data_IF_156108666044
#
_entry.id   IF_156108666044
#
_cell.length_a   1.000
_cell.length_b   1.000
_cell.length_c   1.000
_cell.angle_alpha   90.00
_cell.angle_beta   90.00
_cell.angle_gamma   90.00
#
_symmetry.space_group_name_H-M   'P 1'
#
loop_
_entity.id
_entity.type
_entity.pdbx_description
1 polymer ?
#
# COMPACT_ATOMS: atom_id res chain seq x y z
N UNK A 1 -27.83 -4.81 2.18
CA UNK A 1 -28.42 -4.10 1.38
C UNK A 1 -28.69 -2.53 1.17
N UNK A 2 -28.03 -1.85 -0.06
CA UNK A 2 -27.68 -0.52 -0.03
C UNK A 2 -29.32 0.12 -0.50
N UNK A 3 -29.86 1.02 0.73
CA UNK A 3 -31.15 1.33 0.93
C UNK A 3 -31.50 2.19 -0.12
N UNK A 4 -30.62 2.55 -1.01
CA UNK A 4 -30.92 3.45 -2.03
C UNK A 4 -31.25 3.07 -3.40
N UNK A 5 -32.35 2.96 -4.42
CA UNK A 5 -32.84 2.80 -5.62
C UNK A 5 -32.15 2.85 -6.08
N UNK A 6 -31.51 3.97 -6.34
CA UNK A 6 -30.95 5.31 -7.41
C UNK A 6 -29.29 4.40 -7.84
N UNK A 7 -28.97 3.67 -7.05
CA UNK A 7 -27.54 3.14 -7.20
C UNK A 7 -27.63 1.47 -7.63
N UNK A 8 -28.71 1.04 -7.86
CA UNK A 8 -28.88 -0.12 -8.25
C UNK A 8 -28.19 -0.56 -9.97
N UNK A 9 -28.65 0.58 -10.70
CA UNK A 9 -28.20 0.90 -11.93
C UNK A 9 -26.89 0.56 -12.25
N UNK A 10 -26.09 1.80 -11.68
CA UNK A 10 -25.04 1.93 -11.78
C UNK A 10 -23.90 0.93 -11.20
N UNK A 11 -24.53 0.47 -10.34
CA UNK A 11 -23.68 -0.86 -9.37
C UNK A 11 -23.97 -2.03 -10.57
N UNK A 12 -24.92 -2.28 -11.31
CA UNK A 12 -25.15 -3.36 -12.42
C UNK A 12 -23.82 -3.18 -13.16
N UNK A 13 -24.04 -2.24 -13.69
CA UNK A 13 -23.11 -1.99 -14.57
C UNK A 13 -21.81 -1.88 -14.25
N UNK A 14 -21.28 -1.09 -13.27
CA UNK A 14 -20.16 -1.31 -12.37
C UNK A 14 -19.22 -3.14 -12.32
N UNK A 15 -20.48 -3.51 -12.34
CA UNK A 15 -19.89 -5.07 -11.88
C UNK A 15 -19.41 -5.49 -13.27
N UNK A 16 -19.44 -5.41 -14.40
CA UNK A 16 -18.60 -5.40 -15.68
C UNK A 16 -17.14 -5.14 -15.51
N UNK A 17 -16.84 -4.27 -15.17
CA UNK A 17 -15.53 -3.55 -14.97
C UNK A 17 -14.48 -4.43 -14.12
N UNK A 18 -14.70 -4.89 -12.55
CA UNK A 18 -14.08 -6.03 -12.37
C UNK A 18 -13.65 -7.15 -13.23
N UNK A 19 -14.42 -7.92 -14.15
CA UNK A 19 -14.29 -8.43 -14.88
C UNK A 19 -13.41 -8.69 -16.17
N UNK A 20 -13.20 -6.96 -16.22
CA UNK A 20 -12.38 -6.97 -17.87
C UNK A 20 -11.43 -6.64 -17.57
N UNK A 21 -10.98 -6.21 -15.95
CA UNK A 21 -9.35 -6.15 -15.31
C UNK A 21 -8.63 -7.18 -15.08
N UNK A 22 -9.17 -7.65 -14.47
CA UNK A 22 -8.69 -9.37 -13.83
C UNK A 22 -8.21 -9.66 -15.06
N UNK A 23 -8.05 -10.28 -15.97
CA UNK A 23 -7.15 -10.83 -17.00
C UNK A 23 -6.08 -9.66 -17.57
N UNK A 24 -6.04 -8.53 -17.00
CA UNK A 24 -4.88 -7.98 -17.77
C UNK A 24 -3.65 -8.06 -16.59
N UNK A 25 -4.31 -7.77 -15.28
CA UNK A 25 -3.37 -7.89 -13.66
C UNK A 25 -2.35 -8.92 -14.00
N UNK A 26 -2.14 -9.71 -14.72
CA UNK A 26 -1.14 -10.67 -14.97
C UNK A 26 -0.24 -10.55 -16.19
N UNK A 27 -0.83 -9.38 -16.86
CA UNK A 27 -0.02 -9.19 -18.25
C UNK A 27 1.30 -8.81 -17.97
N UNK A 28 1.07 -7.21 -16.83
CA UNK A 28 2.42 -6.47 -16.64
C UNK A 28 3.26 -6.91 -15.79
N UNK A 29 3.00 -8.20 -15.23
CA UNK A 29 4.11 -9.21 -14.48
C UNK A 29 4.57 -9.98 -15.64
N UNK A 30 4.22 -10.65 -17.15
CA UNK A 30 4.58 -11.12 -17.83
C UNK A 30 5.76 -10.10 -18.50
N UNK A 31 5.48 -8.71 -19.12
CA UNK A 31 6.32 -7.96 -19.58
C UNK A 31 7.58 -7.75 -18.80
N UNK A 32 7.22 -7.64 -17.19
CA UNK A 32 8.52 -7.40 -16.27
C UNK A 32 9.35 -8.32 -16.69
N UNK A 33 9.14 -9.47 -16.24
CA UNK A 33 9.90 -10.85 -16.56
C UNK A 33 10.71 -10.84 -17.53
N UNK A 34 10.00 -10.56 -18.65
CA UNK A 34 10.56 -10.24 -20.30
C UNK A 34 11.20 -9.07 -20.76
N UNK A 35 12.00 -8.62 -19.42
CA UNK A 35 12.73 -7.44 -19.34
C UNK A 35 12.06 -6.18 -19.93
N UNK A 36 10.90 -6.48 -20.45
CA UNK A 36 9.90 -4.69 -21.08
C UNK A 36 8.97 -3.58 -20.00
N UNK A 37 9.53 -3.64 -18.61
CA UNK A 37 8.89 -2.87 -17.93
C UNK A 37 8.86 -1.70 -18.62
N UNK A 38 9.52 -0.72 -19.26
CA UNK A 38 9.25 0.69 -20.48
C UNK A 38 8.04 0.48 -20.59
N UNK A 39 7.65 -0.85 -21.31
CA UNK A 39 5.90 -1.19 -22.01
C UNK A 39 4.85 -1.00 -21.15
N UNK A 40 5.63 -1.70 -19.60
CA UNK A 40 4.18 -1.60 -18.81
C UNK A 40 4.21 -0.02 -17.95
N UNK A 41 5.19 0.53 -17.85
CA UNK A 41 4.86 1.90 -17.61
C UNK A 41 3.92 2.76 -18.45
N UNK A 42 4.58 2.64 -19.58
CA UNK A 42 3.85 3.74 -20.76
C UNK A 42 2.08 3.06 -20.77
N UNK A 43 2.06 2.00 -20.99
CA UNK A 43 0.90 1.24 -20.54
C UNK A 43 -0.31 1.84 -19.63
N UNK A 44 0.39 1.55 -18.59
CA UNK A 44 -0.57 1.82 -17.15
C UNK A 44 -0.34 3.40 -17.15
N UNK A 45 0.56 4.46 -17.40
CA UNK A 45 0.13 5.89 -17.30
C UNK A 45 -0.79 6.22 -18.51
N UNK A 46 -0.70 5.79 -19.72
CA UNK A 46 -1.83 5.87 -20.43
C UNK A 46 -3.56 5.39 -20.20
N UNK A 47 -3.18 4.24 -19.96
CA UNK A 47 -4.59 3.58 -19.28
C UNK A 47 -5.14 4.32 -18.16
N UNK A 48 -4.60 4.89 -17.27
CA UNK A 48 -5.03 5.50 -16.48
C UNK A 48 -5.47 7.42 -16.57
N UNK A 49 -4.82 7.47 -17.67
CA UNK A 49 -5.29 8.79 -18.19
C UNK A 49 -6.10 8.65 -18.56
N UNK A 50 -6.55 7.79 -20.02
CA UNK A 50 -7.52 7.53 -20.66
C UNK A 50 -8.94 7.18 -19.38
N UNK A 51 -8.86 6.50 -18.43
CA UNK A 51 -9.85 6.21 -17.39
C UNK A 51 -10.35 7.56 -17.08
N UNK A 52 -9.83 8.36 -16.32
CA UNK A 52 -9.11 9.89 -15.89
C UNK A 52 -10.90 10.66 -16.98
N UNK A 53 -10.34 10.49 -18.36
CA UNK A 53 -10.80 11.33 -19.37
C UNK A 53 -12.64 10.71 -19.20
N UNK A 54 -12.43 9.40 -19.50
CA UNK A 54 -13.84 8.34 -19.75
C UNK A 54 -14.74 9.17 -18.63
N UNK A 55 -14.34 8.70 -17.38
CA UNK A 55 -14.92 9.11 -16.16
C UNK A 55 -15.51 10.86 -15.98
N UNK A 56 -14.14 11.77 -16.30
CA UNK A 56 -14.49 12.90 -16.10
C UNK A 56 -15.35 13.55 -17.13
N UNK A 57 -15.03 13.19 -18.17
CA UNK A 57 -15.68 13.97 -19.58
C UNK A 57 -16.98 13.78 -19.78
N UNK A 58 -17.78 12.79 -19.20
CA UNK A 58 -19.41 12.41 -19.59
C UNK A 58 -20.14 13.50 -18.20
N UNK A 59 -19.34 13.28 -17.24
CA UNK A 59 -19.83 14.18 -16.19
C UNK A 59 -20.08 15.78 -16.63
N UNK A 60 -19.03 16.17 -16.32
CA UNK A 60 -18.35 17.69 -16.42
C UNK A 60 -19.02 18.17 -18.00
N UNK A 61 -18.85 17.97 -19.48
CA UNK A 61 -19.24 18.11 -20.35
C UNK A 61 -20.90 18.07 -20.86
N UNK A 62 -21.33 16.94 -20.41
CA UNK A 62 -22.55 15.96 -20.87
C UNK A 62 -23.70 15.79 -19.58
N UNK A 63 -23.01 16.39 -18.29
CA UNK A 63 -23.65 16.24 -17.09
C UNK A 63 -24.64 15.02 -16.83
N UNK A 64 -23.63 13.91 -17.33
CA UNK A 64 -24.35 12.43 -17.26
C UNK A 64 -24.39 11.85 -16.25
N UNK A 65 -24.25 12.47 -15.28
CA UNK A 65 -24.76 12.39 -13.41
C UNK A 65 -23.63 11.02 -13.15
N UNK A 66 -23.95 10.19 -12.48
CA UNK A 66 -23.07 9.06 -11.50
C UNK A 66 -23.25 7.83 -12.81
N UNK A 67 -24.44 7.55 -13.67
CA UNK A 67 -24.46 6.69 -14.04
C UNK A 67 -23.42 6.89 -15.82
N UNK A 68 -23.29 7.96 -15.92
CA UNK A 68 -22.00 8.27 -17.40
C UNK A 68 -20.80 7.91 -16.94
N UNK A 69 -20.61 8.94 -15.76
CA UNK A 69 -19.42 8.36 -14.86
C UNK A 69 -18.92 6.47 -15.29
N UNK A 70 -20.20 5.99 -14.46
CA UNK A 70 -19.98 4.69 -14.20
C UNK A 70 -19.78 3.69 -16.00
N UNK A 71 -20.66 4.14 -16.87
CA UNK A 71 -20.54 4.17 -18.08
C UNK A 71 -18.87 4.52 -18.86
N UNK A 72 -18.34 5.15 -18.83
CA UNK A 72 -17.13 5.63 -18.90
C UNK A 72 -16.32 5.36 -18.32
N UNK A 73 -16.37 4.32 -17.04
CA UNK A 73 -15.05 3.40 -16.20
C UNK A 73 -15.22 2.11 -17.00
N UNK A 74 -16.77 1.97 -17.01
CA UNK A 74 -16.50 0.16 -17.96
C UNK A 74 -16.04 0.77 -19.24
N UNK A 75 -16.60 1.47 -19.92
CA UNK A 75 -15.85 1.53 -21.51
C UNK A 75 -13.96 1.89 -21.27
N UNK A 76 -13.51 2.29 -20.65
CA UNK A 76 -12.19 2.26 -20.46
C UNK A 76 -11.67 1.10 -19.62
N UNK A 77 -12.35 0.19 -19.35
CA UNK A 77 -11.76 -1.18 -18.09
C UNK A 77 -12.08 -2.03 -19.62
N UNK A 78 -13.05 -1.45 -20.59
CA UNK A 78 -12.49 -2.48 -22.02
C UNK A 78 -11.92 -2.36 -22.79
N UNK A 79 -11.43 -1.10 -22.67
CA UNK A 79 -10.08 -0.79 -24.01
C UNK A 79 -9.04 -0.99 -23.38
N UNK A 80 -8.61 -0.98 -22.41
CA UNK A 80 -8.12 -1.18 -21.25
C UNK A 80 -7.21 -2.78 -21.36
N UNK A 81 -8.50 -3.54 -21.39
CA UNK A 81 -8.97 -5.04 -20.76
C UNK A 81 -7.97 -5.44 -22.58
N UNK A 82 -8.76 -4.92 -23.58
CA UNK A 82 -8.12 -4.95 -25.14
C UNK A 82 -6.69 -5.09 -25.39
N UNK A 83 -6.00 -3.72 -24.92
CA UNK A 83 -4.70 -2.74 -25.20
C UNK A 83 -3.92 -3.79 -24.25
N UNK A 84 -4.49 -4.37 -22.61
CA UNK A 84 -3.34 -4.65 -22.07
C UNK A 84 -3.09 -6.28 -22.09
N UNK A 85 -4.04 -6.72 -23.26
CA UNK A 85 -4.16 -8.57 -23.63
C UNK A 85 -2.93 -8.46 -24.92
N UNK A 86 -3.49 -7.40 -25.83
CA UNK A 86 -2.65 -7.34 -26.83
C UNK A 86 -1.18 -7.18 -26.58
N UNK A 87 -0.84 -5.71 -25.50
CA UNK A 87 0.24 -6.01 -25.14
C UNK A 87 1.20 -7.13 -23.97
N UNK A 88 0.70 -7.77 -23.33
CA UNK A 88 1.12 -9.52 -22.78
C UNK A 88 1.39 -10.18 -23.80
N UNK A 89 0.21 -10.08 -24.78
CA UNK A 89 1.33 -11.40 -25.99
C UNK A 89 2.43 -11.00 -27.14
N UNK A 90 3.32 -9.65 -26.84
CA UNK A 90 4.56 -9.41 -27.53
C UNK A 90 5.53 -9.97 -27.06
N UNK A 91 5.91 -10.48 -26.22
CA UNK A 91 6.69 -11.08 -25.98
C UNK A 91 6.81 -12.87 -26.67
N UNK A 92 5.33 -13.15 -27.03
CA UNK A 92 5.42 -14.61 -27.31
C UNK A 92 5.11 -14.17 -29.00
N UNK A 93 5.14 -13.20 -29.53
CA UNK A 93 4.72 -13.09 -31.14
C UNK A 93 5.67 -13.83 -32.02
N UNK A 94 7.03 -14.20 -31.73
CA UNK A 94 8.12 -15.10 -32.34
C UNK A 94 8.61 -16.59 -31.92
N UNK A 95 7.42 -17.09 -30.65
CA UNK A 95 7.87 -18.12 -29.61
C UNK A 95 7.05 -19.13 -29.97
N UNK A 96 7.90 -20.45 -29.87
CA UNK A 96 6.52 -21.63 -30.51
C UNK A 96 6.17 -22.21 -29.53
N UNK A 97 4.83 -22.19 -30.06
CA UNK A 97 4.39 -22.91 -28.46
C UNK A 97 4.60 -24.18 -27.89
N UNK A 98 5.59 -25.15 -27.14
CA UNK A 98 5.96 -25.56 -26.53
C UNK A 98 4.69 -26.27 -25.46
N UNK A 99 4.55 -27.30 -25.18
CA UNK A 99 3.85 -27.59 -24.50
C UNK A 99 4.68 -27.86 -23.23
N UNK A 100 3.54 -26.96 -21.87
CA UNK A 100 4.20 -27.32 -20.54
C UNK A 100 4.07 -28.27 -20.26
N UNK A 101 5.05 -28.95 -19.26
CA UNK A 101 5.15 -29.98 -18.08
C UNK A 101 3.85 -29.87 -16.97
N UNK A 102 3.90 -28.31 -16.89
CA UNK A 102 3.00 -28.22 -15.74
C UNK A 102 1.74 -28.68 -16.50
N UNK A 103 0.92 -29.55 -15.14
CA UNK A 103 -0.48 -29.39 -14.94
C UNK A 103 -0.94 -28.21 -14.03
N UNK A 104 -2.41 -28.23 -14.81
CA UNK A 104 -3.80 -27.30 -14.07
C UNK A 104 -3.84 -27.32 -12.46
N UNK A 105 -3.64 -28.94 -11.83
CA UNK A 105 -3.37 -28.93 -10.88
C UNK A 105 -2.44 -28.78 -10.04
N UNK A 106 -1.38 -28.54 -10.37
CA UNK A 106 0.11 -28.11 -10.14
C UNK A 106 0.26 -26.59 -9.76
N UNK A 107 -0.07 -26.04 -10.67
CA UNK A 107 -0.36 -24.57 -10.95
C UNK A 107 -1.38 -23.77 -9.79
N UNK A 108 -2.73 -25.05 -9.81
CA UNK A 108 -3.62 -24.58 -8.75
C UNK A 108 -2.87 -24.61 -7.16
N UNK A 109 -2.33 -25.66 -6.93
CA UNK A 109 -1.96 -26.07 -5.71
C UNK A 109 -0.81 -24.94 -5.42
N UNK A 110 -0.19 -23.97 -6.42
CA UNK A 110 1.26 -23.52 -5.88
C UNK A 110 0.50 -22.27 -5.81
N UNK A 111 -0.54 -22.04 -6.33
CA UNK A 111 -1.01 -20.59 -5.98
C UNK A 111 -2.30 -20.63 -5.23
N UNK A 112 -2.73 -21.77 -4.75
CA UNK A 112 -3.78 -21.83 -3.57
C UNK A 112 -3.35 -20.87 -2.26
N UNK A 113 -2.48 -21.06 -1.68
CA UNK A 113 -2.03 -20.55 -0.31
C UNK A 113 -1.76 -18.76 -0.70
N UNK A 114 -1.83 -18.23 -2.06
CA UNK A 114 -1.80 -16.95 -2.41
C UNK A 114 -2.81 -16.38 -2.11
N UNK A 115 -4.00 -17.21 -2.95
CA UNK A 115 -5.15 -17.00 -3.19
C UNK A 115 -6.13 -16.94 -1.77
N UNK A 116 -5.42 -17.79 -0.97
CA UNK A 116 -6.05 -17.83 0.54
C UNK A 116 -5.59 -16.41 1.71
N UNK A 117 -4.31 -16.09 1.33
CA UNK A 117 -4.03 -15.07 1.85
C UNK A 117 -4.57 -13.63 1.46
N UNK A 118 -4.81 -13.94 0.24
CA UNK A 118 -5.35 -12.63 -0.31
C UNK A 118 -6.81 -12.47 -0.29
N UNK A 119 -7.41 -13.59 -0.08
CA UNK A 119 -8.82 -13.02 0.27
C UNK A 119 -9.21 -13.32 2.00
N UNK A 120 -8.21 -13.77 2.77
CA UNK A 120 -7.83 -13.20 4.06
C UNK A 120 -7.66 -11.56 4.42
N UNK A 121 -6.37 -11.17 3.42
CA UNK A 121 -6.69 -9.96 3.77
C UNK A 121 -7.42 -9.03 3.31
N UNK A 122 -8.16 -9.16 2.14
CA UNK A 122 -9.98 -8.39 1.87
C UNK A 122 -10.63 -8.50 2.70
N UNK A 123 -10.50 -9.39 3.78
CA UNK A 123 -11.77 -9.47 4.96
C UNK A 123 -10.82 -8.65 5.83
N UNK A 124 -9.63 -8.42 6.47
CA UNK A 124 -8.78 -7.66 7.08
C UNK A 124 -9.26 -6.20 6.55
N UNK A 125 -9.02 -5.85 5.49
CA UNK A 125 -9.09 -4.68 4.79
C UNK A 125 -10.36 -3.73 4.85
N UNK A 126 -11.45 -5.01 4.88
CA UNK A 126 -12.92 -4.54 4.84
C UNK A 126 -13.87 -5.14 5.59
N UNK A 127 -13.65 -5.81 6.79
CA UNK A 127 -14.27 -5.82 8.22
C UNK A 127 -14.77 -4.34 8.91
N UNK A 128 -13.40 -3.85 8.96
CA UNK A 128 -13.89 -2.36 9.67
C UNK A 128 -15.27 -1.73 9.37
N UNK A 129 -14.74 -1.17 7.61
CA UNK A 129 -15.69 -0.47 6.80
C UNK A 129 -16.87 -1.22 6.92
N UNK A 130 -17.09 -2.51 6.39
CA UNK A 130 -18.44 -3.34 6.99
C UNK A 130 -19.34 -2.87 8.08
N UNK A 131 -18.76 -3.22 9.79
CA UNK A 131 -19.14 -2.93 10.64
C UNK A 131 -19.39 -1.38 10.82
N UNK A 132 -18.99 -0.57 10.45
CA UNK A 132 -19.03 0.93 10.79
C UNK A 132 -20.16 1.12 9.71
N UNK A 133 -20.64 0.52 8.84
CA UNK A 133 -21.38 1.26 7.76
C UNK A 133 -22.72 -0.07 8.32
N UNK A 134 -22.44 -0.92 8.97
CA UNK A 134 -23.59 -1.50 9.04
C UNK A 134 -24.07 -1.43 10.58
N UNK A 135 -23.66 -0.79 11.34
CA UNK A 135 -23.71 -0.62 12.65
C UNK A 135 -23.73 0.63 13.63
N UNK A 136 -22.52 2.05 12.76
CA UNK A 136 -22.63 2.97 13.45
C UNK A 136 -23.41 3.54 12.81
N UNK A 137 -24.07 3.88 11.66
CA UNK A 137 -24.24 4.62 10.70
C UNK A 137 -24.08 5.55 9.98
N UNK A 138 -24.50 6.16 8.71
CA UNK A 138 -24.04 6.54 7.42
C UNK A 138 -22.43 8.02 7.92
N UNK A 139 -22.91 8.89 8.97
CA UNK A 139 -22.17 9.58 9.36
C UNK A 139 -20.63 9.41 9.80
N UNK A 140 -20.67 8.26 10.84
CA UNK A 140 -19.54 7.36 11.26
C UNK A 140 -18.96 6.87 10.22
N UNK A 141 -19.64 6.19 9.23
CA UNK A 141 -18.85 5.56 8.19
C UNK A 141 -18.34 6.61 6.91
N UNK A 142 -18.83 8.06 7.43
CA UNK A 142 -18.19 8.56 6.23
C UNK A 142 -16.63 9.15 6.92
N UNK A 143 -17.21 9.61 8.42
CA UNK A 143 -15.61 10.15 8.68
C UNK A 143 -14.64 8.48 9.06
N UNK A 144 -14.93 7.42 9.28
CA UNK A 144 -14.25 6.62 9.19
C UNK A 144 -13.64 6.24 7.08
N UNK A 145 -14.51 6.22 6.44
CA UNK A 145 -14.07 5.90 5.13
C UNK A 145 -12.76 7.49 4.87
N UNK A 146 -12.87 8.48 5.05
CA UNK A 146 -12.00 9.38 4.70
C UNK A 146 -11.04 9.43 5.76
N UNK A 147 -11.02 9.47 7.18
CA UNK A 147 -9.78 9.34 8.04
C UNK A 147 -9.28 7.87 8.28
N UNK A 148 -9.58 6.81 8.13
CA UNK A 148 -8.64 5.07 8.53
C UNK A 148 -8.23 5.41 7.03
N UNK A 149 -7.39 6.21 6.59
CA UNK A 149 -6.54 5.79 4.73
C UNK A 149 -5.73 5.75 5.61
N UNK A 150 -5.03 4.83 4.51
CA UNK A 150 -3.74 4.07 5.01
C UNK A 150 -2.39 5.08 3.71
N UNK A 151 -1.10 5.56 4.02
CA UNK A 151 -0.52 6.43 3.52
C UNK A 151 -0.28 5.56 1.73
N UNK A 152 -0.36 6.14 0.87
CA UNK A 152 -0.58 5.57 -0.67
C UNK A 152 0.76 5.25 -0.85
N UNK A 153 1.63 6.38 -0.49
CA UNK A 153 3.06 6.36 -0.75
C UNK A 153 3.72 5.17 -0.12
N UNK A 154 3.72 4.90 0.98
CA UNK A 154 4.04 3.90 1.99
C UNK A 154 3.34 2.47 1.38
N UNK A 155 2.22 2.04 0.71
CA UNK A 155 2.41 1.07 -0.03
C UNK A 155 2.48 0.96 -1.38
N UNK A 156 3.30 2.37 -2.00
CA UNK A 156 3.91 2.31 -3.49
C UNK A 156 5.43 1.86 -2.53
N UNK A 157 6.29 2.51 -1.94
CA UNK A 157 7.48 1.74 -1.21
C UNK A 157 7.43 0.28 -1.60
N UNK A 158 6.47 -0.41 -0.21
CA UNK A 158 6.64 -1.61 -0.17
C UNK A 158 6.24 -2.37 -1.21
N UNK A 159 5.74 -1.50 -2.23
CA UNK A 159 5.36 -2.52 -3.46
C UNK A 159 6.42 -2.56 -4.54
N UNK A 160 7.35 -1.69 -4.43
CA UNK A 160 8.49 -1.57 -5.21
C UNK A 160 9.59 -2.07 -4.50
N UNK A 161 9.75 -2.63 -2.92
CA UNK A 161 10.59 -3.10 -2.60
C UNK A 161 10.43 -4.93 -2.93
N UNK A 162 8.85 -5.11 -2.57
CA UNK A 162 8.55 -6.40 -3.02
C UNK A 162 8.86 -7.11 -4.42
N UNK A 163 8.87 -6.14 -5.17
CA UNK A 163 9.02 -6.75 -6.42
C UNK A 163 11.01 -6.67 -7.21
N UNK A 164 11.44 -6.14 -6.05
CA UNK A 164 12.99 -6.12 -6.57
C UNK A 164 13.23 -7.66 -5.50
N UNK A 165 12.81 -7.54 -4.47
CA UNK A 165 13.27 -8.53 -3.06
C UNK A 165 12.73 -10.16 -3.83
N UNK A 166 11.69 -10.29 -4.36
CA UNK A 166 11.26 -11.37 -4.73
C UNK A 166 12.32 -11.86 -5.34
N UNK A 167 12.39 -12.03 -6.30
CA UNK A 167 13.19 -12.13 -7.13
C UNK A 167 14.43 -12.62 -6.80
N UNK A 168 15.44 -11.79 -6.23
CA UNK A 168 16.39 -11.74 -5.55
C UNK A 168 16.41 -12.98 -4.17
N UNK A 169 15.22 -12.76 -3.41
CA UNK A 169 15.37 -13.94 -2.57
C UNK A 169 14.90 -15.39 -3.32
N UNK A 170 14.58 -14.87 -4.61
CA UNK A 170 14.41 -16.24 -4.86
C UNK A 170 16.03 -17.29 -5.60
N UNK A 171 16.34 -15.85 -6.27
CA UNK A 171 17.83 -16.36 -6.73
C UNK A 171 18.92 -17.05 -5.40
N UNK A 172 19.01 -15.86 -4.53
CA UNK A 172 19.64 -16.77 -3.14
C UNK A 172 19.36 -18.00 -2.73
N UNK A 173 18.02 -18.03 -2.49
CA UNK A 173 17.49 -19.57 -2.39
C UNK A 173 18.17 -20.68 -3.25
N UNK A 174 17.97 -20.71 -4.22
CA UNK A 174 18.50 -21.52 -5.07
C UNK A 174 20.04 -21.72 -5.31
N UNK A 175 20.90 -20.22 -5.13
CA UNK A 175 22.09 -20.42 -4.93
C UNK A 175 22.43 -21.18 -3.72
N UNK A 176 21.14 -21.19 -2.74
CA UNK A 176 22.29 -21.74 -1.63
C UNK A 176 22.77 -21.08 -0.63
N UNK A 177 22.39 -20.14 -0.62
CA UNK A 177 23.07 -18.54 -0.23
C UNK A 177 22.95 -19.15 2.05
N UNK A 178 23.34 -18.53 2.56
CA UNK A 178 23.35 -18.35 4.07
C UNK A 178 22.32 -17.60 4.36
N UNK A 179 21.70 -18.11 5.82
CA UNK A 179 20.72 -17.42 6.17
C UNK A 179 21.35 -15.93 6.74
N UNK A 180 23.04 -15.48 6.99
CA UNK A 180 23.22 -14.81 7.45
C UNK A 180 23.44 -13.19 6.24
N UNK A 181 23.23 -13.65 4.81
CA UNK A 181 22.98 -13.15 3.30
C UNK A 181 21.51 -12.44 3.46
N UNK A 182 20.70 -13.32 3.76
CA UNK A 182 19.24 -13.10 3.63
C UNK A 182 18.60 -11.82 4.74
N UNK A 183 19.56 -11.88 6.02
CA UNK A 183 18.84 -11.47 6.71
C UNK A 183 19.79 -9.48 6.38
N UNK A 184 21.26 -9.71 6.27
CA UNK A 184 21.82 -8.62 5.27
C UNK A 184 20.61 -7.64 4.20
N UNK A 185 20.17 -8.66 3.79
CA UNK A 185 19.53 -7.65 2.76
C UNK A 185 17.92 -7.41 2.82
N UNK A 186 18.14 -8.26 3.72
CA UNK A 186 16.01 -7.44 4.74
C UNK A 186 16.95 -6.57 5.40
N UNK A 187 17.75 -6.28 6.18
CA UNK A 187 17.96 -5.70 7.25
C UNK A 187 18.27 -3.76 6.12
N UNK A 188 19.27 -4.24 4.94
CA UNK A 188 18.98 -3.30 4.08
C UNK A 188 17.86 -2.60 3.29
N UNK A 189 17.11 -3.30 3.27
CA UNK A 189 15.81 -3.12 2.91
C UNK A 189 14.75 -2.13 3.52
N UNK A 190 14.79 -2.77 4.67
CA UNK A 190 13.99 -2.24 5.58
C UNK A 190 14.57 -0.72 6.53
N UNK A 191 16.16 -0.44 6.08
CA UNK A 191 16.44 0.65 6.50
C UNK A 191 16.31 1.53 5.48
N UNK A 192 16.54 1.44 4.09
CA UNK A 192 15.83 1.97 2.64
C UNK A 192 14.84 2.64 2.91
N UNK A 193 13.24 1.76 3.19
CA UNK A 193 11.91 1.57 3.36
C UNK A 193 11.83 2.84 4.40
N UNK A 194 12.50 2.84 5.79
CA UNK A 194 12.11 3.47 6.50
C UNK A 194 12.58 4.70 6.90
N UNK A 195 13.62 4.38 6.36
CA UNK A 195 14.14 6.06 6.05
C UNK A 195 13.19 7.41 5.13
N UNK A 196 12.26 6.62 4.35
CA UNK A 196 11.44 7.32 3.50
C UNK A 196 9.63 7.51 4.34
N UNK A 197 9.27 6.23 4.67
CA UNK A 197 8.26 6.01 5.18
C UNK A 197 8.03 6.79 6.72
N UNK A 198 9.38 6.81 7.33
CA UNK A 198 9.14 6.77 9.05
C UNK A 198 8.68 8.73 8.87
N UNK A 199 10.08 9.44 8.49
CA UNK A 199 9.64 10.59 8.36
C UNK A 199 8.12 11.53 7.57
N UNK A 200 7.52 10.29 6.52
CA UNK A 200 6.44 11.19 6.18
C UNK A 200 5.33 10.36 6.90
N UNK A 201 5.38 9.28 7.76
CA UNK A 201 4.16 9.10 8.67
C UNK A 201 4.14 9.89 9.91
N UNK A 202 5.31 10.28 10.23
CA UNK A 202 5.64 11.38 11.73
C UNK A 202 4.70 12.92 10.97
N UNK A 203 5.31 13.23 9.90
CA UNK A 203 4.71 14.26 9.24
C UNK A 203 3.15 14.09 9.52
N UNK A 204 2.67 13.18 8.77
CA UNK A 204 1.01 13.29 8.11
C UNK A 204 0.41 12.72 9.58
N UNK A 205 1.26 12.40 10.85
CA UNK A 205 0.70 12.08 12.03
C UNK A 205 0.41 13.25 12.70
N UNK A 206 1.55 14.47 12.47
CA UNK A 206 1.51 16.00 13.01
C UNK A 206 0.50 16.66 12.14
N UNK A 207 0.70 16.79 11.29
CA UNK A 207 -0.68 17.34 10.45
C UNK A 207 -1.77 17.02 9.85
N UNK A 208 -2.14 16.04 10.34
CA UNK A 208 -3.36 15.54 10.29
C UNK A 208 -4.17 16.34 10.37
N UNK A 209 -5.01 17.13 11.61
CA UNK A 209 -5.60 17.97 11.10
C UNK A 209 -5.94 18.50 9.69
N UNK A 210 -5.12 19.39 9.49
CA UNK A 210 -4.85 19.72 8.13
C UNK A 210 -4.46 19.38 7.12
N UNK A 211 -3.94 17.86 6.77
CA UNK A 211 -3.92 17.29 6.05
C UNK A 211 -5.97 16.94 5.22
N UNK A 212 -5.98 16.35 6.74
CA UNK A 212 -7.51 16.09 6.02
C UNK A 212 -8.59 17.32 6.02
N UNK A 213 -8.68 18.21 6.17
CA UNK A 213 -9.58 19.28 6.16
C UNK A 213 -9.29 19.46 4.70
N UNK A 214 -7.91 19.63 4.84
CA UNK A 214 -7.39 20.06 2.63
C UNK A 214 -7.65 19.21 1.66
N UNK A 215 -7.53 17.80 2.07
CA UNK A 215 -8.38 16.90 1.39
C UNK A 215 -10.02 16.93 1.27
N UNK A 216 -10.36 16.64 2.36
CA UNK A 216 -11.86 16.52 2.59
C UNK A 216 -12.94 17.66 2.84
N UNK A 217 -12.36 18.91 3.60
CA UNK A 217 -12.81 19.65 4.14
C UNK A 217 -12.88 19.96 5.41
N UNK A 218 -13.33 20.95 6.13
CA UNK A 218 -13.70 21.37 7.78
C UNK A 218 -14.60 20.23 8.54
N UNK A 219 -15.70 19.67 8.13
CA UNK A 219 -16.60 18.94 8.29
C UNK A 219 -16.09 17.59 8.66
N UNK A 220 -14.75 16.95 8.28
CA UNK A 220 -14.12 16.09 8.18
C UNK A 220 -12.59 16.22 9.19
N UNK A 221 -12.95 17.00 10.14
CA UNK A 221 -11.57 17.62 10.92
C UNK A 221 -11.54 16.66 12.17
N UNK A 222 -12.37 15.62 12.52
CA UNK A 222 -12.24 14.96 13.64
C UNK A 222 -11.99 13.21 13.20
N UNK A 223 -11.94 12.93 11.24
CA UNK A 223 -11.35 11.99 11.18
C UNK A 223 -9.93 12.12 11.12
N UNK A 224 -9.15 13.16 12.04
CA UNK A 224 -7.84 13.42 11.59
C UNK A 224 -7.29 12.46 12.41
N UNK A 225 -8.23 11.86 13.48
CA UNK A 225 -7.75 11.40 14.88
C UNK A 225 -7.57 9.83 14.26
N UNK A 226 -8.58 9.27 13.30
CA UNK A 226 -8.55 8.19 12.99
C UNK A 226 -7.19 7.67 11.88
N UNK A 227 -6.83 8.55 11.44
CA UNK A 227 -6.16 8.84 10.45
C UNK A 227 -4.38 8.64 11.24
N UNK A 228 -4.26 9.51 12.05
CA UNK A 228 -3.44 9.05 13.43
C UNK A 228 -3.38 7.73 13.51
N UNK A 229 -4.05 6.88 13.78
CA UNK A 229 -4.78 5.71 14.45
C UNK A 229 -3.73 5.31 13.32
N UNK A 230 -4.61 4.70 12.22
CA UNK A 230 -4.04 3.77 11.17
C UNK A 230 -2.48 4.31 10.67
N UNK A 231 -1.82 5.59 10.59
CA UNK A 231 -0.96 5.98 10.20
C UNK A 231 -0.13 5.54 10.72
N UNK A 232 0.00 5.02 12.33
CA UNK A 232 1.39 4.00 13.23
C UNK A 232 1.30 3.07 12.75
N UNK A 233 0.62 2.43 11.56
CA UNK A 233 0.98 1.42 11.14
C UNK A 233 1.90 1.10 10.17
N UNK A 234 2.53 1.85 9.84
CA UNK A 234 3.86 2.32 9.15
C UNK A 234 4.60 2.16 9.80
N UNK A 235 4.99 2.46 11.21
CA UNK A 235 5.85 2.37 12.13
C UNK A 235 6.33 0.84 12.11
N UNK A 236 5.30 -0.35 11.68
CA UNK A 236 5.52 -1.54 11.86
C UNK A 236 5.48 -2.36 10.10
N UNK A 237 4.60 -1.53 9.47
CA UNK A 237 4.73 -1.91 7.96
C UNK A 237 5.27 -1.01 7.33
N UNK A 238 6.82 -1.39 7.08
CA UNK A 238 8.24 -0.26 6.44
C UNK A 238 8.59 -1.62 5.56
N UNK A 239 8.47 -2.86 5.30
CA UNK A 239 8.55 -4.04 4.69
C UNK A 239 7.64 -4.92 3.88
N UNK A 240 7.81 -5.89 2.78
CA UNK A 240 7.14 -6.74 2.35
C UNK A 240 7.60 -8.50 3.01
N UNK A 241 6.79 -8.94 4.03
CA UNK A 241 7.09 -10.27 3.99
C UNK A 241 6.61 -11.49 3.15
N UNK A 242 6.26 -10.75 2.28
CA UNK A 242 5.55 -12.19 1.72
C UNK A 242 6.45 -12.53 0.52
N UNK A 243 7.70 -11.80 -0.10
CA UNK A 243 8.98 -11.85 -0.90
C UNK A 243 9.51 -13.04 -0.24
N UNK A 244 10.04 -12.75 1.37
CA UNK A 244 11.09 -13.93 1.76
C UNK A 244 10.57 -15.34 2.09
N UNK A 245 9.32 -14.95 2.41
CA UNK A 245 8.01 -16.21 2.86
C UNK A 245 7.77 -16.93 1.68
N UNK A 246 7.57 -16.49 0.32
CA UNK A 246 7.15 -17.25 -1.10
C UNK A 246 8.56 -17.79 -1.26
N UNK A 247 9.76 -16.84 -1.38
CA UNK A 247 10.85 -17.20 -2.20
C UNK A 247 11.55 -18.67 -1.20
N UNK A 248 11.10 -18.40 -0.13
CA UNK A 248 11.83 -19.75 0.98
C UNK A 248 10.43 -20.81 0.93
N UNK A 249 9.63 -20.86 0.16
CA UNK A 249 8.91 -21.92 0.47
C UNK A 249 7.65 -21.98 1.55
N UNK A 250 7.77 -20.66 2.12
CA UNK A 250 6.47 -20.89 3.82
C UNK A 250 5.30 -20.03 3.45
N UNK A 251 5.03 -20.28 2.41
CA UNK A 251 3.68 -19.40 1.75
C UNK A 251 2.47 -20.15 2.86
N UNK A 252 2.26 -20.95 3.14
CA UNK A 252 1.28 -21.49 4.16
C UNK A 252 1.37 -20.82 5.82
N UNK A 253 2.89 -20.64 6.17
CA UNK A 253 3.11 -19.29 7.59
C UNK A 253 2.41 -18.09 6.93
N UNK A 254 2.27 -17.64 6.19
CA UNK A 254 1.63 -16.10 5.85
C UNK A 254 0.43 -16.21 5.42
N UNK A 255 -0.29 -17.44 4.58
CA UNK A 255 -1.35 -17.75 4.66
C UNK A 255 -2.33 -17.76 6.02
N UNK A 256 -1.38 -18.49 7.28
CA UNK A 256 -2.22 -18.74 8.57
C UNK A 256 -1.71 -17.65 9.30
N UNK A 257 -1.16 -16.67 9.45
CA UNK A 257 -1.03 -15.64 10.03
C UNK A 257 -1.94 -14.45 9.30
N UNK A 258 -2.76 -14.21 8.15
CA UNK A 258 -3.99 -13.75 7.56
C UNK A 258 -4.71 -14.13 7.97
N UNK A 259 -4.85 -15.68 7.97
CA UNK A 259 -6.42 -16.36 8.60
C UNK A 259 -6.69 -15.81 10.02
N UNK A 260 -5.81 -16.05 10.94
CA UNK A 260 -5.68 -15.92 12.19
C UNK A 260 -5.97 -14.22 12.49
N UNK A 261 -5.90 -13.59 11.90
CA UNK A 261 -6.20 -12.50 11.85
C UNK A 261 -7.33 -11.99 11.13
N UNK A 262 -7.79 -12.16 10.09
CA UNK A 262 -9.20 -12.58 9.60
C UNK A 262 -9.94 -13.12 10.64
N UNK A 263 -9.76 -13.95 11.31
CA UNK A 263 -11.15 -14.11 12.22
C UNK A 263 -11.02 -13.30 13.61
N UNK A 264 -9.47 -12.83 13.99
CA UNK A 264 -9.68 -12.12 15.14
C UNK A 264 -10.39 -10.84 15.01
N UNK A 265 -9.73 -10.16 14.14
CA UNK A 265 -10.44 -8.79 13.76
C UNK A 265 -11.70 -8.81 13.40
N UNK A 266 -12.45 -9.74 12.60
CA UNK A 266 -13.99 -10.30 12.21
C UNK A 266 -14.65 -10.33 14.07
N UNK A 267 -14.17 -11.36 15.10
CA UNK A 267 -14.71 -11.46 16.08
C UNK A 267 -14.77 -10.36 16.76
N UNK A 268 -13.36 -9.22 16.93
CA UNK A 268 -13.50 -8.45 18.05
C UNK A 268 -14.56 -7.06 17.47
N UNK A 269 -14.24 -7.08 16.51
CA UNK A 269 -15.38 -5.79 15.74
C UNK A 269 -16.89 -6.74 16.31
N UNK A 270 -17.01 -7.57 15.63
CA UNK A 270 -18.70 -8.36 16.21
C UNK A 270 -18.96 -7.75 17.49
N UNK A 271 -18.22 -8.50 18.52
CA UNK A 271 -17.94 -8.11 19.91
C UNK A 271 -18.13 -6.62 20.37
N UNK A 272 -17.42 -5.38 19.87
CA UNK A 272 -17.33 -4.43 19.86
C UNK A 272 -18.58 -3.82 19.35
N UNK A 273 -19.35 -4.00 18.19
CA UNK A 273 -20.42 -3.39 17.98
C UNK A 273 -21.58 -3.73 18.85
N UNK A 274 -21.49 -4.52 19.04
CA UNK A 274 -22.65 -5.79 20.00
C UNK A 274 -22.49 -4.98 21.70
N UNK A 275 -21.55 -4.88 22.04
CA UNK A 275 -21.18 -4.50 23.36
C UNK A 275 -21.04 -2.85 23.34
N UNK A 276 -20.18 -2.66 22.47
CA UNK A 276 -19.64 -1.19 22.86
C UNK A 276 -19.45 -0.78 21.59
N UNK A 277 -20.18 0.06 20.65
CA UNK A 277 -20.44 0.25 19.36
C UNK A 277 -19.53 1.59 19.20
N UNK A 278 -18.60 1.87 18.93
CA UNK A 278 -17.63 3.41 19.03
C UNK A 278 -16.70 3.34 18.12
N UNK A 279 -16.58 4.22 16.91
CA UNK A 279 -15.67 3.86 15.82
C UNK A 279 -14.26 4.08 16.19
N UNK A 280 -13.88 4.54 17.16
CA UNK A 280 -12.67 4.90 17.83
C UNK A 280 -12.49 3.27 18.44
N UNK A 281 -13.40 2.71 18.78
CA UNK A 281 -12.94 1.11 19.66
C UNK A 281 -12.93 0.36 18.05
N UNK A 282 -13.63 0.28 16.82
CA UNK A 282 -13.59 -0.33 15.64
C UNK A 282 -12.06 -0.10 15.33
N UNK A 283 -11.30 1.06 14.95
CA UNK A 283 -10.22 1.95 14.40
C UNK A 283 -8.63 1.18 15.42
N UNK A 284 -9.21 1.17 16.56
CA UNK A 284 -8.30 0.78 17.25
C UNK A 284 -8.15 -1.33 17.51
N UNK A 285 -9.14 -1.38 17.12
CA UNK A 285 -9.64 -2.99 17.25
C UNK A 285 -8.62 -3.20 15.50
N UNK A 286 -8.61 -2.62 14.79
CA UNK A 286 -8.49 -2.94 13.56
C UNK A 286 -6.50 -2.56 13.48
N UNK A 287 -6.60 -1.66 14.05
CA UNK A 287 -4.95 -1.48 13.86
C UNK A 287 -4.31 -2.39 14.67
N UNK A 288 -4.52 -2.15 15.88
CA UNK A 288 -3.87 -3.67 16.69
C UNK A 288 -3.97 -4.95 16.08
N UNK A 289 -5.14 -5.38 15.33
CA UNK A 289 -5.01 -6.66 14.57
C UNK A 289 -4.16 -7.03 13.09
N UNK A 290 -4.26 -5.31 12.41
CA UNK A 290 -3.40 -5.60 11.75
C UNK A 290 -1.65 -5.39 12.43
N UNK A 291 -1.33 -4.48 13.89
CA UNK A 291 -0.17 -4.93 14.34
C UNK A 291 0.23 -6.46 14.98
N UNK A 292 -0.86 -7.05 15.03
CA UNK A 292 -0.74 -8.46 15.42
C UNK A 292 -0.41 -9.40 14.12
N UNK A 293 -0.91 -9.48 13.09
CA UNK A 293 -0.46 -9.96 11.96
C UNK A 293 0.84 -9.56 11.69
N UNK A 294 1.73 -8.18 11.72
CA UNK A 294 2.75 -7.99 11.46
C UNK A 294 3.75 -8.91 12.50
N UNK A 295 3.30 -8.65 13.42
CA UNK A 295 4.15 -9.70 14.47
C UNK A 295 4.25 -11.18 14.10
N UNK A 296 2.70 -11.76 14.06
CA UNK A 296 3.31 -13.25 13.47
C UNK A 296 4.02 -13.36 11.96
N UNK A 297 3.81 -12.46 11.41
CA UNK A 297 5.24 -12.33 9.76
C UNK A 297 6.27 -12.61 10.30
N UNK A 298 6.49 -11.45 10.92
CA UNK A 298 7.91 -11.06 11.19
C UNK A 298 8.61 -12.48 11.96
N UNK A 299 7.71 -12.66 13.10
CA UNK A 299 8.18 -14.07 13.47
C UNK A 299 8.54 -15.34 12.54
N UNK A 300 7.51 -15.43 12.07
CA UNK A 300 7.42 -16.30 10.87
C UNK A 300 8.57 -16.42 9.72
N UNK A 301 9.49 -14.78 9.71
CA UNK A 301 10.63 -14.26 8.28
C UNK A 301 11.92 -14.69 9.91
N UNK A 302 11.78 -14.38 10.90
CA UNK A 302 13.21 -14.44 11.78
C UNK A 302 13.36 -16.00 11.82
N UNK A 303 12.61 -16.74 12.08
CA UNK A 303 12.53 -18.36 11.88
C UNK A 303 12.59 -19.45 11.00
N UNK A 304 12.79 -18.66 9.83
CA UNK A 304 12.80 -18.96 8.32
C UNK A 304 14.31 -18.93 7.83
N UNK A 305 14.69 -17.28 8.44
CA UNK A 305 16.09 -16.66 8.72
C UNK A 305 17.08 -17.11 9.71
N UNK A 306 17.16 -18.29 10.54
CA UNK A 306 17.35 -18.48 11.49
C UNK A 306 18.00 -17.65 12.43
N UNK A 307 17.10 -16.47 12.52
CA UNK A 307 17.39 -16.02 13.53
C UNK A 307 16.52 -15.24 14.42
N UNK A 308 16.90 -14.03 15.29
CA UNK A 308 15.83 -13.51 16.47
C UNK A 308 15.13 -12.50 16.19
N UNK A 309 14.19 -12.51 16.63
CA UNK A 309 13.34 -11.19 16.56
C UNK A 309 14.30 -9.44 16.12
N UNK A 310 14.90 -9.74 17.06
CA UNK A 310 15.67 -8.78 17.30
C UNK A 310 16.88 -8.73 16.95
N UNK A 311 17.08 -9.28 15.92
CA UNK A 311 18.82 -9.77 15.22
C UNK A 311 17.86 -9.33 13.39
N UNK A 312 16.38 -9.69 13.28
CA UNK A 312 16.40 -9.14 12.19
C UNK A 312 15.90 -7.67 11.95
N UNK A 313 15.60 -6.89 12.81
CA UNK A 313 15.35 -5.46 12.61
C UNK A 313 16.58 -4.81 13.33
N UNK A 314 16.84 -3.96 12.06
CA UNK A 314 18.15 -2.95 12.72
C UNK A 314 17.05 -1.75 13.65
N UNK A 315 17.27 -1.96 14.89
CA UNK A 315 16.28 -1.44 16.04
C UNK A 315 16.85 -0.26 16.13
N UNK A 316 18.57 0.52 16.79
CA UNK A 316 18.88 1.20 16.36
C UNK A 316 18.83 2.09 15.63
N UNK A 317 18.84 1.79 14.22
CA UNK A 317 18.83 2.82 13.17
C UNK A 317 17.27 3.31 12.89
N UNK A 318 15.99 1.95 13.53
CA UNK A 318 14.97 2.65 13.46
C UNK A 318 14.33 3.90 14.06
N UNK A 319 15.30 2.89 15.67
CA UNK A 319 14.43 4.15 16.68
C UNK A 319 15.50 5.69 15.94
N UNK A 320 16.52 6.33 16.08
CA UNK A 320 17.00 6.87 15.25
C UNK A 320 16.31 7.96 14.59
N UNK A 321 15.96 7.04 12.95
CA UNK A 321 15.24 7.78 12.17
C UNK A 321 13.64 8.38 12.77
N UNK A 322 13.24 7.49 13.94
CA UNK A 322 11.84 7.73 14.41
C UNK A 322 12.02 9.45 15.39
N UNK A 323 13.28 9.33 16.09
CA UNK A 323 13.28 10.16 17.15
C UNK A 323 13.53 11.66 16.39
N UNK A 324 14.67 11.10 14.99
CA UNK A 324 15.27 12.93 14.38
C UNK A 324 13.69 13.14 13.53
N UNK A 325 12.80 12.38 13.07
CA UNK A 325 12.02 12.60 12.59
C UNK A 325 10.56 13.49 13.24
N UNK A 326 10.61 12.47 14.72
CA UNK A 326 9.69 13.07 15.73
C UNK A 326 10.22 14.57 16.27
N UNK A 327 11.85 14.90 16.18
CA UNK A 327 12.18 16.16 16.86
C UNK A 327 12.03 17.15 16.19
N UNK A 328 12.14 17.19 14.92
CA UNK A 328 12.47 17.54 13.54
C UNK A 328 11.02 18.49 13.17
N UNK A 329 9.89 16.96 13.25
CA UNK A 329 8.86 17.64 13.17
C UNK A 329 8.06 18.52 13.91
N UNK A 330 8.68 18.39 15.31
CA UNK A 330 7.65 18.71 16.39
C UNK A 330 8.12 20.30 16.30
N UNK A 331 9.52 20.61 16.27
CA UNK A 331 9.96 21.97 15.89
C UNK A 331 9.42 22.64 13.93
N UNK A 332 9.06 21.89 13.57
CA UNK A 332 8.43 22.57 12.21
C UNK A 332 7.04 22.87 12.96
N UNK A 333 6.29 22.37 13.84
CA UNK A 333 4.81 22.36 13.92
C UNK A 333 4.64 23.36 14.71
N UNK A 334 5.61 23.48 15.54
CA UNK A 334 5.77 24.93 16.77
C UNK A 334 6.28 26.19 15.97
N UNK A 335 7.05 25.79 15.07
CA UNK A 335 7.33 27.40 13.95
C UNK A 335 5.90 27.88 13.26
N UNK A 336 5.28 27.13 12.61
CA UNK A 336 4.57 27.37 11.93
C UNK A 336 3.27 27.65 13.04
N UNK A 337 3.01 27.17 14.24
CA UNK A 337 2.14 27.64 15.17
C UNK A 337 2.37 29.06 15.75
N UNK A 338 3.90 29.30 15.34
CA UNK A 338 4.49 31.17 15.79
C UNK A 338 4.18 31.84 14.62
N UNK A 339 4.12 31.11 13.68
CA UNK A 339 3.41 32.49 12.45
C UNK A 339 2.00 32.73 12.15
N UNK A 340 0.98 32.24 13.31
CA UNK A 340 -0.21 32.60 12.95
C UNK A 340 -1.01 32.10 11.76
N UNK A 341 -0.57 30.82 10.76
CA UNK A 341 -1.23 30.93 9.69
C UNK A 341 -2.17 30.23 10.00
N UNK A 342 -3.15 29.91 9.33
CA UNK A 342 -4.51 29.30 8.97
C UNK A 342 -4.90 28.69 8.45
N UNK A 343 -4.59 29.10 7.40
CA UNK A 343 -4.81 28.10 5.57
C UNK A 343 -4.08 26.67 5.67
N UNK A 344 -5.01 26.00 5.59
CA UNK A 344 -4.40 24.74 5.94
C UNK A 344 -3.34 24.17 4.36
N UNK A 345 -3.46 24.67 3.23
CA UNK A 345 -2.42 24.27 2.20
C UNK A 345 -0.91 25.04 2.64
N UNK A 346 -0.96 26.20 2.94
CA UNK A 346 0.13 27.31 3.63
C UNK A 346 0.81 26.55 4.60
N UNK A 347 -0.17 25.95 5.78
CA UNK A 347 0.45 25.00 6.64
C UNK A 347 1.17 24.15 6.19
N UNK A 348 0.39 23.32 5.64
CA UNK A 348 0.93 22.27 5.48
C UNK A 348 2.33 22.35 4.45
N UNK A 349 2.23 23.02 3.99
CA UNK A 349 3.65 23.46 2.62
C UNK A 349 4.87 23.84 3.30
N UNK A 350 4.50 25.09 3.91
CA UNK A 350 5.35 25.40 4.96
C UNK A 350 6.03 24.42 5.99
N UNK A 351 5.20 24.02 6.56
CA UNK A 351 5.26 22.91 7.43
C UNK A 351 6.14 22.02 6.99
N UNK A 352 6.25 21.17 5.97
CA UNK A 352 6.77 20.20 5.02
C UNK A 352 8.43 21.09 4.70
N UNK A 353 8.19 21.93 3.79
CA UNK A 353 9.63 22.86 3.62
C UNK A 353 10.30 23.05 5.05
N UNK A 354 9.82 23.43 6.16
CA UNK A 354 10.41 23.62 7.18
C UNK A 354 10.95 22.33 8.38
N UNK A 355 10.58 21.77 7.99
CA UNK A 355 10.48 20.12 8.77
C UNK A 355 11.52 19.17 7.63
N UNK A 356 11.38 19.42 6.09
CA UNK A 356 12.58 18.57 5.20
C UNK A 356 13.48 19.42 6.20
N UNK A 357 13.55 20.99 6.35
CA UNK A 357 14.84 21.66 5.93
C UNK A 357 16.14 21.25 7.56
N UNK A 358 15.31 21.25 8.45
CA UNK A 358 15.70 20.64 9.64
C UNK A 358 16.53 18.86 9.81
N UNK A 359 15.17 18.10 8.95
CA UNK A 359 15.51 16.91 8.95
C UNK A 359 16.49 16.51 8.91
N UNK A 360 16.29 16.28 7.16
CA UNK A 360 17.66 16.20 5.88
C UNK A 360 18.90 16.31 6.64
N UNK A 361 19.44 17.35 7.55
CA UNK A 361 20.67 17.57 7.77
C UNK A 361 21.34 17.03 9.51
N UNK A 362 20.32 16.60 9.71
CA UNK A 362 19.94 15.94 11.37
C UNK A 362 20.64 14.52 10.67
N UNK A 363 19.16 13.58 10.01
CA UNK A 363 19.35 12.60 9.27
C UNK A 363 20.70 11.86 8.91
N UNK A 364 21.26 13.26 7.83
CA UNK A 364 22.62 12.81 7.40
C UNK A 364 23.70 12.59 8.72
N UNK A 365 23.54 13.87 9.68
CA UNK A 365 24.54 13.64 10.91
C UNK A 365 24.70 12.13 12.12
N UNK A 366 23.41 11.62 12.11
CA UNK A 366 22.69 10.59 12.28
C UNK A 366 23.15 8.94 11.53
N UNK A 367 23.91 9.30 10.02
CA UNK A 367 24.50 8.33 9.40
C UNK A 367 23.35 7.78 8.48
N UNK A 368 22.02 8.70 8.10
CA UNK A 368 21.33 8.58 7.11
C UNK A 368 21.28 8.70 5.67
N UNK A 369 22.29 8.49 4.87
CA UNK A 369 22.87 9.15 3.74
C UNK A 369 22.03 8.99 2.58
N UNK A 370 20.76 10.14 2.40
CA UNK A 370 20.04 9.79 1.18
C UNK A 370 20.28 10.04 -0.49
N UNK A 371 21.59 10.30 -0.18
CA UNK A 371 22.44 10.78 -1.34
C UNK A 371 22.47 9.05 -1.79
N UNK A 372 23.26 8.08 -1.32
CA UNK A 372 23.44 6.84 -1.62
C UNK A 372 22.29 6.19 -2.02
N UNK A 373 21.09 6.29 -1.09
CA UNK A 373 19.62 5.55 -1.50
C UNK A 373 18.90 6.26 -2.53
N UNK A 374 19.39 7.48 -3.19
CA UNK A 374 18.76 8.18 -4.50
C UNK A 374 19.35 8.40 -5.62
N UNK A 375 21.06 7.79 -5.20
CA UNK A 375 21.93 7.88 -6.27
C UNK A 375 21.88 7.01 -7.64
N UNK A 376 21.77 5.92 -6.99
CA UNK A 376 21.01 4.97 -8.35
C UNK A 376 20.03 5.85 -9.28
N UNK A 377 18.92 5.83 -8.64
CA UNK A 377 17.78 7.39 -9.63
C UNK A 377 18.13 8.11 -10.13
N UNK A 378 19.06 8.70 -9.71
CA UNK A 378 19.40 10.26 -10.04
C UNK A 378 20.64 10.40 -11.14
N UNK A 379 21.14 9.11 -11.18
CA UNK A 379 21.94 8.74 -11.81
C UNK A 379 21.32 8.38 -13.64
N UNK A 380 20.41 7.42 -13.48
CA UNK A 380 19.16 7.42 -14.83
C UNK A 380 18.35 8.16 -15.45
N UNK A 381 18.30 9.56 -14.51
CA UNK A 381 17.82 10.63 -14.47
C UNK A 381 18.58 11.80 -15.69
N UNK A 382 20.12 11.73 -15.20
CA UNK A 382 20.97 12.30 -15.98
C UNK A 382 20.62 12.00 -17.11
N UNK A 383 20.46 12.53 -18.51
CA UNK A 383 21.11 12.38 -19.46
C UNK A 383 22.13 12.14 -20.12
N UNK A 384 22.87 11.58 -20.40
CA UNK A 384 23.80 10.76 -21.23
C UNK A 384 23.98 11.92 -22.12
N UNK A 385 24.96 12.66 -21.13
CA UNK A 385 25.90 13.46 -22.33
C UNK A 385 26.86 13.23 -23.03
N UNK A 386 26.99 12.47 -24.09
CA UNK A 386 27.67 12.02 -24.76
C UNK A 386 27.35 13.51 -26.03
#
# INVERSE_FOLDING_TARGET
>A
MLGNPLLAEPLRLFAAAPMLLMPVLGGENILVVYGKAHLVAGYVLISRAFMIACVVLPVVVFDAGVSGAVAGFVLASLVTCVAGQKLSSVPFRNVSPVKSRLTVRELLRFSMPVFASSMYGFVIGSASQFFVSRYLGVEDFALFANGYRELPLAGMIIGAAAGVLLPEFSRMSVEGADGGQFVRLWQAAVLKSSAIIYPLSVFCCVFAPEIICLLYGEGYREAAGLFRIVTLVNLARIMPYAPVLFALGRGKAFARAHLVTALLIVGLELWCVMVFPSLWAIAAIATGCTFFCLFLLMTATARVLGTSLAGLMPWRMLTIVLLVSAAACTAARLAVLLTGMTHHLVVVSVGFAVYLSLYLPFAQRAGIRYMELFGPVLAKLRPNRT
#
